data_IF_836962938836
#
_entry.id   IF_836962938836
#
_cell.length_a   1.000
_cell.length_b   1.000
_cell.length_c   1.000
_cell.angle_alpha   90.00
_cell.angle_beta   90.00
_cell.angle_gamma   90.00
#
_symmetry.space_group_name_H-M   'P 1'
#
loop_
_entity.id
_entity.type
_entity.pdbx_description
1 polymer ?
#
# COMPACT_ATOMS: atom_id res chain seq x y z
N UNK A 1 22.93 44.52 19.21
CA UNK A 1 23.78 43.71 18.17
C UNK A 1 22.76 42.36 18.44
N UNK A 2 22.05 42.41 17.10
CA UNK A 2 20.96 41.28 17.24
C UNK A 2 21.48 39.99 16.54
N UNK A 3 21.82 38.90 17.14
CA UNK A 3 22.39 37.70 16.53
C UNK A 3 21.35 37.20 15.95
N UNK A 4 21.88 36.93 14.53
CA UNK A 4 20.95 36.00 13.24
C UNK A 4 21.14 34.60 14.01
N UNK A 5 19.62 34.28 14.79
CA UNK A 5 19.06 32.53 14.88
C UNK A 5 19.68 31.68 13.65
N UNK A 6 20.85 30.68 13.83
CA UNK A 6 21.43 29.83 12.89
C UNK A 6 19.91 29.12 12.55
N UNK A 7 20.12 28.86 11.16
CA UNK A 7 19.19 28.34 10.86
C UNK A 7 18.81 26.73 10.96
N UNK A 8 17.86 26.32 11.53
CA UNK A 8 17.43 25.08 12.13
C UNK A 8 16.66 24.05 11.55
N UNK A 9 17.63 22.84 10.89
CA UNK A 9 17.25 21.60 9.81
C UNK A 9 15.83 21.44 10.68
N UNK A 10 15.44 20.65 9.92
CA UNK A 10 14.31 19.62 10.62
C UNK A 10 14.89 18.36 11.06
N UNK A 11 16.18 17.86 10.66
CA UNK A 11 16.83 16.72 10.50
C UNK A 11 17.43 17.02 12.17
N UNK A 12 17.48 18.24 12.78
CA UNK A 12 18.28 18.40 14.41
C UNK A 12 16.80 18.44 15.14
N UNK A 13 15.71 18.21 14.56
CA UNK A 13 14.70 18.65 15.81
C UNK A 13 14.25 17.28 16.15
N UNK A 14 13.06 17.18 16.87
CA UNK A 14 12.99 15.68 17.18
C UNK A 14 11.80 15.05 16.34
N UNK A 15 11.76 13.78 15.88
CA UNK A 15 10.92 13.73 15.28
C UNK A 15 9.66 13.64 15.28
N UNK A 16 8.30 13.83 14.27
CA UNK A 16 7.46 14.34 14.21
C UNK A 16 6.29 13.06 14.13
N UNK A 17 5.76 13.03 15.62
CA UNK A 17 4.89 12.27 15.95
C UNK A 17 4.00 11.41 15.00
N UNK A 18 3.08 12.40 14.60
CA UNK A 18 2.25 12.25 13.39
C UNK A 18 2.55 13.00 12.05
N UNK A 19 3.27 12.28 10.98
CA UNK A 19 3.25 13.23 9.98
C UNK A 19 2.23 13.82 9.00
N UNK A 20 1.40 12.88 9.16
CA UNK A 20 0.36 13.66 8.48
C UNK A 20 -0.28 15.50 8.59
N UNK A 21 -0.45 15.74 9.73
CA UNK A 21 -0.59 16.78 10.35
C UNK A 21 0.78 17.53 10.51
N UNK A 22 2.05 17.53 10.01
CA UNK A 22 2.97 18.13 10.51
C UNK A 22 3.43 18.46 11.40
N UNK A 23 4.92 20.06 11.35
CA UNK A 23 5.21 20.26 12.73
C UNK A 23 4.46 21.31 13.00
N UNK A 24 3.99 22.18 12.67
CA UNK A 24 3.29 23.22 13.32
C UNK A 24 2.19 23.13 14.30
N UNK A 25 1.55 21.65 13.73
CA UNK A 25 0.36 21.32 14.21
C UNK A 25 1.38 20.93 15.79
N UNK A 26 1.96 19.96 15.32
CA UNK A 26 2.90 19.47 16.60
C UNK A 26 3.20 20.47 17.42
N UNK A 27 3.82 21.63 17.75
CA UNK A 27 4.09 22.98 17.75
C UNK A 27 2.90 23.52 19.07
N UNK A 28 1.66 23.28 17.90
CA UNK A 28 0.41 24.10 18.63
C UNK A 28 0.10 23.20 20.28
N UNK A 29 0.56 21.85 19.41
CA UNK A 29 -0.10 20.96 20.87
C UNK A 29 0.85 21.17 22.35
N UNK A 30 2.42 20.93 21.79
CA UNK A 30 3.56 21.71 22.49
C UNK A 30 2.89 22.75 23.50
N UNK A 31 2.79 24.21 22.81
CA UNK A 31 2.07 24.80 23.34
C UNK A 31 0.75 24.54 24.54
N UNK A 32 -0.22 24.18 23.73
CA UNK A 32 -1.23 23.48 24.23
C UNK A 32 -1.02 22.90 26.14
N UNK A 33 -0.62 22.74 26.10
CA UNK A 33 0.18 21.71 27.17
C UNK A 33 1.11 22.71 28.47
N UNK A 34 1.40 23.71 27.75
CA UNK A 34 1.89 24.36 28.50
C UNK A 34 0.94 25.91 29.58
N UNK A 35 -0.54 25.42 28.89
CA UNK A 35 -1.09 26.52 28.90
C UNK A 35 -2.34 25.84 30.38
N UNK A 36 -2.09 27.14 31.56
CA UNK A 36 -2.23 26.54 32.59
C UNK A 36 -4.25 27.05 33.29
N UNK A 37 -4.87 27.46 32.36
CA UNK A 37 -6.04 27.91 32.14
C UNK A 37 -6.81 26.93 31.49
N UNK A 38 -8.10 26.58 32.56
CA UNK A 38 -8.56 25.15 31.53
C UNK A 38 -9.93 26.10 30.09
N UNK A 39 -10.59 26.77 30.33
CA UNK A 39 -11.15 27.60 29.58
C UNK A 39 -10.17 28.09 27.91
N UNK A 40 -8.88 28.74 28.56
CA UNK A 40 -7.96 29.29 27.79
C UNK A 40 -7.98 28.01 26.41
N UNK A 41 -7.63 26.62 27.52
CA UNK A 41 -6.80 25.52 26.54
C UNK A 41 -7.89 24.61 25.53
N UNK A 42 -8.94 24.83 26.46
CA UNK A 42 -10.42 24.11 25.40
C UNK A 42 -10.45 24.81 24.33
N UNK A 43 -10.15 26.31 24.30
CA UNK A 43 -10.73 27.11 23.11
C UNK A 43 -9.71 27.17 22.20
N UNK A 44 -8.10 26.66 22.31
CA UNK A 44 -7.18 26.30 22.13
C UNK A 44 -7.20 24.93 21.03
N UNK A 45 -7.61 24.02 22.02
CA UNK A 45 -7.57 22.62 21.23
C UNK A 45 -8.61 22.64 20.26
N UNK A 46 -9.58 23.77 20.19
CA UNK A 46 -10.68 23.54 19.14
C UNK A 46 -9.87 24.60 18.38
N UNK A 47 -9.21 25.56 18.01
CA UNK A 47 -8.35 26.02 17.03
C UNK A 47 -7.10 24.85 16.34
N UNK A 48 -6.49 23.91 17.23
CA UNK A 48 -5.87 22.96 16.98
C UNK A 48 -6.75 22.24 15.78
N UNK A 49 -8.04 21.62 16.17
CA UNK A 49 -8.43 20.72 15.39
C UNK A 49 -9.08 21.34 13.79
N UNK A 50 -9.25 22.90 14.34
CA UNK A 50 -9.95 23.66 12.99
C UNK A 50 -8.24 23.65 11.88
N UNK A 51 -6.86 23.36 12.74
CA UNK A 51 -6.00 23.67 11.52
C UNK A 51 -5.91 22.05 11.25
N UNK A 52 -5.64 21.39 11.89
CA UNK A 52 -5.69 20.00 11.96
C UNK A 52 -6.70 19.20 10.31
N UNK A 53 -7.66 20.16 10.51
CA UNK A 53 -8.82 19.99 9.61
C UNK A 53 -8.27 20.43 7.84
N UNK A 54 -7.49 21.59 8.13
CA UNK A 54 -7.31 22.33 6.78
C UNK A 54 -6.48 21.47 6.53
N UNK A 55 -5.49 20.72 7.54
CA UNK A 55 -4.59 19.89 6.58
C UNK A 55 -4.57 18.70 6.52
N UNK A 56 -5.69 18.19 6.79
CA UNK A 56 -5.86 16.55 6.34
C UNK A 56 -6.85 16.35 4.85
N UNK A 57 -6.93 17.71 4.25
CA UNK A 57 -7.82 17.88 3.16
C UNK A 57 -9.05 16.79 2.88
N UNK A 58 -9.36 16.54 3.86
CA UNK A 58 -10.61 15.77 4.16
C UNK A 58 -11.67 16.41 4.05
N UNK A 59 -12.81 15.86 3.41
CA UNK A 59 -14.28 16.51 3.20
C UNK A 59 -14.55 16.82 4.24
N UNK A 60 -14.87 17.53 4.97
CA UNK A 60 -15.42 17.83 6.75
C UNK A 60 -16.81 17.17 6.38
N UNK A 61 -18.00 17.07 6.12
CA UNK A 61 -19.12 16.77 5.88
C UNK A 61 -19.68 15.38 6.75
N UNK A 62 -18.42 14.48 7.25
CA UNK A 62 -18.75 13.74 8.50
C UNK A 62 -18.51 14.27 10.05
N UNK A 63 -19.36 13.68 10.80
CA UNK A 63 -19.01 13.58 12.24
C UNK A 63 -17.82 12.81 12.49
N UNK A 64 -18.08 11.33 11.56
CA UNK A 64 -16.79 10.38 11.48
C UNK A 64 -14.97 11.27 11.54
N UNK A 65 -15.14 11.87 10.45
CA UNK A 65 -14.20 12.84 10.49
C UNK A 65 -13.91 13.88 11.40
N UNK A 66 -14.92 14.26 11.77
CA UNK A 66 -14.56 15.27 13.09
C UNK A 66 -14.27 14.40 14.35
N UNK A 67 -14.59 13.72 14.89
CA UNK A 67 -14.39 12.67 16.06
C UNK A 67 -13.18 11.68 16.01
N UNK A 68 -12.91 11.69 14.55
CA UNK A 68 -11.30 10.98 14.44
C UNK A 68 -10.20 12.34 14.89
N UNK A 69 -10.17 13.44 14.18
CA UNK A 69 -9.63 14.59 14.60
C UNK A 69 -9.15 15.20 15.95
N UNK A 70 -10.53 14.58 16.87
CA UNK A 70 -10.52 14.82 18.68
C UNK A 70 -9.92 14.03 18.68
N UNK A 71 -9.93 12.65 18.44
CA UNK A 71 -9.24 11.29 18.74
C UNK A 71 -7.51 11.15 18.70
N UNK A 72 -7.23 11.76 17.27
CA UNK A 72 -5.89 11.95 16.67
C UNK A 72 -4.92 12.90 18.10
N UNK A 73 -6.06 14.05 18.34
CA UNK A 73 -5.68 15.32 19.53
C UNK A 73 -5.24 14.84 20.85
N UNK A 74 -5.97 13.69 20.89
CA UNK A 74 -5.56 12.90 22.27
C UNK A 74 -4.42 12.18 21.92
N UNK A 75 -4.41 11.07 21.34
CA UNK A 75 -3.39 10.39 20.75
C UNK A 75 -2.23 11.42 20.67
N UNK A 76 -2.04 12.55 19.91
CA UNK A 76 -0.91 13.53 20.19
C UNK A 76 -0.59 13.80 21.34
N UNK A 77 -0.77 14.02 22.75
CA UNK A 77 -1.09 14.72 23.61
C UNK A 77 -1.06 13.80 25.02
N UNK A 78 -1.16 12.38 24.45
CA UNK A 78 -0.56 11.10 25.16
C UNK A 78 -1.88 10.85 26.70
N UNK A 79 -2.72 11.70 26.13
CA UNK A 79 -4.01 12.03 27.13
C UNK A 79 -4.02 12.67 28.03
N UNK A 80 -3.36 13.29 27.64
CA UNK A 80 -2.43 14.42 29.07
C UNK A 80 -3.20 15.88 29.23
N UNK A 81 -4.05 16.06 28.13
CA UNK A 81 -5.07 17.04 28.04
C UNK A 81 -6.16 16.67 28.98
N UNK A 82 -6.35 17.52 30.03
CA UNK A 82 -7.61 18.26 31.10
C UNK A 82 -7.76 19.08 30.25
N UNK A 83 -9.74 18.46 28.88
CA UNK A 83 -10.48 19.47 28.82
C UNK A 83 -11.76 19.16 28.40
N UNK A 84 -12.88 19.51 28.44
CA UNK A 84 -13.77 19.35 28.18
C UNK A 84 -13.82 18.35 26.59
N UNK A 85 -14.03 17.10 26.47
CA UNK A 85 -13.91 16.47 25.41
C UNK A 85 -15.17 16.40 24.75
N UNK A 86 -15.74 16.97 23.22
CA UNK A 86 -17.12 16.29 23.00
C UNK A 86 -17.09 15.29 22.17
N UNK A 87 -16.11 14.10 22.31
CA UNK A 87 -16.69 12.44 22.03
C UNK A 87 -15.63 11.92 22.70
N UNK A 88 -16.08 10.73 23.23
CA UNK A 88 -15.54 9.76 24.18
C UNK A 88 -14.45 9.42 23.82
N UNK A 89 -13.83 9.60 24.36
CA UNK A 89 -12.12 9.24 23.56
C UNK A 89 -12.17 7.81 24.98
N UNK A 90 -11.58 6.67 24.15
CA UNK A 90 -10.79 5.82 24.31
C UNK A 90 -9.64 6.12 24.15
N UNK A 91 -8.81 5.68 25.34
CA UNK A 91 -7.65 5.05 24.83
C UNK A 91 -7.14 3.89 24.27
N UNK A 92 -6.42 4.49 22.82
CA UNK A 92 -6.51 3.75 21.90
C UNK A 92 -5.09 2.36 22.87
N UNK A 93 -5.58 1.16 23.17
CA UNK A 93 -4.66 0.16 23.77
C UNK A 93 -3.15 -0.07 22.14
N UNK A 94 -2.33 0.75 22.10
CA UNK A 94 -0.89 0.44 21.98
C UNK A 94 -0.45 -0.46 20.99
N UNK A 95 -1.14 -1.57 20.98
CA UNK A 95 -0.39 -2.67 20.74
C UNK A 95 -1.29 -3.85 19.21
N UNK A 96 -1.54 -2.97 18.77
CA UNK A 96 -2.27 -3.81 17.33
C UNK A 96 -0.91 -3.04 16.52
N UNK A 97 -0.35 -3.81 16.48
CA UNK A 97 1.09 -3.78 15.29
C UNK A 97 0.72 -4.67 14.41
N UNK A 98 0.14 -4.38 13.19
CA UNK A 98 -0.05 -5.27 12.53
C UNK A 98 1.00 -6.21 12.05
N UNK A 99 0.64 -7.51 12.40
CA UNK A 99 2.05 -8.79 11.65
C UNK A 99 2.19 -8.20 10.35
N UNK A 100 3.74 -8.13 10.38
CA UNK A 100 4.65 -8.25 8.85
C UNK A 100 3.81 -8.97 8.26
N UNK A 101 3.33 -8.68 7.37
CA UNK A 101 3.10 -10.18 6.34
C UNK A 101 4.56 -10.28 5.65
N UNK A 102 5.12 -11.39 5.68
CA UNK A 102 6.16 -11.88 5.21
C UNK A 102 6.35 -11.57 3.64
N UNK A 103 7.23 -11.11 2.94
CA UNK A 103 7.37 -10.67 1.67
C UNK A 103 7.52 -12.13 0.58
N UNK A 104 6.57 -12.28 -0.60
CA UNK A 104 6.27 -13.34 -1.04
C UNK A 104 7.59 -13.66 -1.68
N UNK A 105 8.45 -14.92 -0.95
CA UNK A 105 9.80 -15.12 -1.79
C UNK A 105 9.84 -16.26 -2.84
N UNK A 106 8.60 -15.86 -3.88
CA UNK A 106 9.28 -16.96 -4.96
C UNK A 106 9.91 -16.56 -5.73
N UNK A 107 10.70 -18.23 -6.10
CA UNK A 107 12.23 -18.23 -7.00
C UNK A 107 11.46 -18.45 -8.42
N UNK A 108 11.40 -17.70 -8.81
CA UNK A 108 10.93 -17.53 -10.50
C UNK A 108 12.42 -18.21 -11.51
N UNK A 109 11.01 -19.38 -11.91
CA UNK A 109 12.28 -19.61 -13.49
C UNK A 109 12.67 -18.91 -14.49
N UNK A 110 11.21 -17.76 -14.84
CA UNK A 110 11.40 -17.33 -15.75
C UNK A 110 10.86 -15.62 -15.21
N UNK A 111 12.01 -14.45 -14.95
CA UNK A 111 11.69 -13.17 -14.24
C UNK A 111 10.46 -12.47 -15.78
N UNK A 112 11.02 -12.85 -16.91
CA UNK A 112 9.65 -11.72 -17.81
C UNK A 112 8.57 -12.81 -17.89
N UNK A 113 7.80 -13.56 -16.95
CA UNK A 113 6.63 -14.38 -17.37
C UNK A 113 5.94 -14.20 -15.88
N UNK A 114 6.79 -13.93 -14.97
CA UNK A 114 6.33 -14.33 -13.63
C UNK A 114 6.01 -14.98 -12.76
N UNK A 115 5.64 -15.03 -11.77
CA UNK A 115 4.90 -16.22 -10.54
C UNK A 115 3.36 -17.00 -11.29
N UNK A 116 2.78 -15.72 -11.08
CA UNK A 116 1.33 -16.22 -12.02
C UNK A 116 0.99 -17.43 -13.30
N UNK A 117 2.20 -16.93 -14.17
CA UNK A 117 2.24 -17.78 -14.88
C UNK A 117 3.16 -18.95 -14.76
N UNK A 118 3.64 -19.36 -14.32
CA UNK A 118 4.22 -20.68 -13.74
C UNK A 118 3.35 -21.29 -12.44
N UNK A 119 2.41 -21.24 -11.88
CA UNK A 119 1.17 -21.58 -11.34
C UNK A 119 -0.05 -21.74 -12.04
N UNK A 120 0.06 -20.84 -13.44
CA UNK A 120 -1.15 -21.45 -14.54
C UNK A 120 -0.51 -22.70 -15.27
N UNK A 121 0.72 -22.51 -15.19
CA UNK A 121 1.46 -23.96 -16.07
C UNK A 121 1.08 -25.14 -15.49
N UNK A 122 1.81 -24.65 -13.73
CA UNK A 122 1.45 -25.87 -13.11
C UNK A 122 0.07 -26.46 -13.09
N UNK A 123 -1.04 -25.22 -12.52
CA UNK A 123 -2.17 -26.29 -13.10
C UNK A 123 -2.70 -26.82 -14.44
N UNK A 124 -2.75 -26.49 -15.75
CA UNK A 124 -2.56 -26.64 -16.61
C UNK A 124 -2.24 -28.13 -17.05
N UNK A 125 -0.88 -28.64 -16.01
CA UNK A 125 -0.39 -30.12 -16.25
C UNK A 125 -1.48 -30.80 -15.47
N UNK A 126 -1.94 -30.23 -14.72
CA UNK A 126 -2.99 -31.05 -13.45
C UNK A 126 -4.15 -31.51 -14.46
N UNK A 127 -5.16 -30.26 -14.87
CA UNK A 127 -6.25 -30.75 -15.91
C UNK A 127 -6.27 -31.97 -17.14
N UNK A 128 -7.38 -32.63 -16.30
CA UNK A 128 -7.32 -33.50 -17.14
C UNK A 128 -8.29 -33.53 -18.20
N UNK A 129 -9.32 -32.73 -18.53
CA UNK A 129 -9.98 -32.49 -20.02
C UNK A 129 -9.29 -31.53 -20.96
N UNK A 130 -8.94 -32.33 -22.27
CA UNK A 130 -8.40 -32.28 -23.30
C UNK A 130 -9.15 -30.10 -23.94
N UNK A 131 -10.26 -30.39 -23.83
CA UNK A 131 -10.92 -29.24 -24.40
C UNK A 131 -10.61 -28.09 -23.56
N UNK A 132 -10.76 -28.00 -21.96
CA UNK A 132 -10.36 -27.04 -21.18
C UNK A 132 -8.87 -27.20 -21.45
N UNK A 133 -8.50 -27.36 -21.24
CA UNK A 133 -6.74 -27.89 -21.43
C UNK A 133 -6.48 -26.46 -22.62
N UNK A 134 -6.91 -27.07 -23.72
CA UNK A 134 -6.56 -26.38 -24.86
C UNK A 134 -7.22 -25.02 -25.18
N UNK A 135 -8.31 -25.04 -24.32
CA UNK A 135 -8.67 -23.26 -24.30
C UNK A 135 -7.55 -22.43 -23.09
N UNK A 136 -7.56 -23.11 -22.25
CA UNK A 136 -6.60 -22.79 -21.13
C UNK A 136 -5.12 -22.31 -21.23
N UNK A 137 -4.56 -23.15 -22.41
CA UNK A 137 -3.05 -22.96 -23.26
C UNK A 137 -3.27 -21.89 -23.87
N UNK A 138 -4.30 -21.65 -25.25
CA UNK A 138 -4.57 -20.32 -25.59
C UNK A 138 -4.58 -19.45 -24.98
N UNK A 139 -5.22 -19.22 -23.98
CA UNK A 139 -5.06 -18.18 -22.50
C UNK A 139 -3.69 -17.81 -22.57
N UNK A 140 -3.69 -18.63 -21.71
CA UNK A 140 -1.60 -18.52 -21.35
C UNK A 140 -0.77 -18.15 -22.50
N UNK A 141 -0.83 -18.69 -23.59
CA UNK A 141 -0.18 -18.34 -24.98
C UNK A 141 -0.39 -16.67 -25.15
N UNK A 142 -1.52 -16.38 -25.32
CA UNK A 142 -1.96 -15.04 -25.73
C UNK A 142 -1.36 -14.04 -24.66
N UNK A 143 -1.32 -14.43 -23.36
CA UNK A 143 -0.66 -13.64 -22.27
C UNK A 143 1.10 -13.71 -22.09
N UNK A 144 1.47 -14.59 -22.10
CA UNK A 144 2.99 -14.90 -22.79
C UNK A 144 3.64 -13.95 -23.26
N UNK A 145 2.44 -14.03 -24.79
CA UNK A 145 3.14 -12.88 -26.19
C UNK A 145 2.79 -11.90 -25.64
N UNK A 146 1.72 -10.96 -25.13
CA UNK A 146 1.77 -9.89 -24.29
C UNK A 146 2.67 -9.41 -23.40
N UNK A 147 3.40 -10.53 -22.50
CA UNK A 147 4.28 -10.70 -21.27
C UNK A 147 5.71 -10.06 -21.92
N UNK A 148 5.98 -10.92 -22.90
CA UNK A 148 6.94 -10.81 -23.98
C UNK A 148 7.39 -9.28 -24.72
N UNK A 149 5.94 -9.38 -25.62
CA UNK A 149 6.11 -7.97 -26.34
C UNK A 149 6.67 -6.58 -25.33
N UNK A 150 6.23 -6.84 -24.00
CA UNK A 150 6.17 -5.59 -23.18
C UNK A 150 8.12 -5.47 -22.90
N UNK A 151 8.53 -6.61 -22.66
CA UNK A 151 9.92 -6.50 -21.96
C UNK A 151 10.94 -7.05 -23.42
N UNK A 152 9.87 -7.48 -24.84
CA UNK A 152 11.53 -7.14 -25.94
C UNK A 152 10.95 -5.99 -26.87
N UNK A 153 9.76 -5.79 -26.99
CA UNK A 153 9.49 -4.65 -28.20
C UNK A 153 9.56 -5.72 -29.39
N UNK A 154 8.80 -6.14 -29.78
CA UNK A 154 8.32 -6.53 -31.49
C UNK A 154 7.38 -8.21 -31.19
N UNK A 155 6.99 -8.49 -32.15
CA UNK A 155 5.58 -9.59 -32.69
C UNK A 155 6.52 -10.58 -31.71
N UNK A 156 5.96 -11.67 -31.31
CA UNK A 156 6.71 -12.75 -30.60
C UNK A 156 6.10 -14.35 -31.22
N UNK A 157 6.81 -14.88 -32.00
CA UNK A 157 6.70 -16.08 -32.50
C UNK A 157 6.16 -17.10 -31.44
N UNK A 158 5.11 -17.91 -32.49
CA UNK A 158 4.18 -18.86 -31.77
C UNK A 158 5.16 -20.01 -31.24
N UNK A 159 6.12 -20.54 -31.89
CA UNK A 159 7.26 -21.71 -31.74
C UNK A 159 8.15 -21.26 -30.42
N UNK A 160 8.47 -19.79 -30.28
CA UNK A 160 9.41 -19.60 -29.01
C UNK A 160 8.34 -19.15 -28.35
N UNK A 161 7.35 -19.61 -28.37
CA UNK A 161 6.73 -19.66 -26.63
C UNK A 161 5.90 -21.16 -26.83
N UNK A 162 6.03 -21.63 -27.36
CA UNK A 162 5.86 -23.15 -27.48
C UNK A 162 7.13 -24.29 -27.05
N UNK A 163 8.29 -23.47 -27.32
CA UNK A 163 9.66 -24.13 -26.44
C UNK A 163 9.40 -23.51 -25.09
N UNK A 164 9.29 -22.26 -24.88
CA UNK A 164 9.65 -22.15 -23.31
C UNK A 164 8.30 -22.55 -22.66
N UNK A 165 6.90 -23.09 -22.92
CA UNK A 165 6.33 -24.19 -22.17
C UNK A 165 6.58 -25.29 -21.98
N UNK A 166 7.07 -25.63 -22.97
CA UNK A 166 7.23 -26.95 -22.73
C UNK A 166 8.98 -26.96 -22.05
N UNK A 167 9.51 -26.32 -22.07
CA UNK A 167 10.33 -26.16 -21.50
C UNK A 167 10.44 -25.78 -19.57
N UNK A 168 9.11 -24.89 -19.32
CA UNK A 168 8.60 -24.56 -18.44
C UNK A 168 8.12 -25.91 -17.58
N UNK A 169 7.47 -26.45 -18.33
CA UNK A 169 6.45 -28.17 -17.79
C UNK A 169 7.79 -29.16 -18.03
N UNK A 170 8.77 -29.15 -17.97
CA UNK A 170 9.78 -30.01 -18.20
C UNK A 170 8.99 -31.30 -19.44
N UNK A 171 8.62 -30.49 -20.27
CA UNK A 171 8.20 -31.82 -21.57
C UNK A 171 6.18 -32.43 -21.23
N UNK A 172 5.82 -32.13 -20.02
CA UNK A 172 4.31 -32.54 -19.84
C UNK A 172 3.83 -31.60 -21.08
N UNK A 173 3.89 -30.74 -21.73
CA UNK A 173 3.05 -30.16 -22.51
C UNK A 173 4.15 -29.70 -23.41
N UNK A 174 4.34 -30.92 -24.65
CA UNK A 174 4.53 -31.05 -25.76
C UNK A 174 4.95 -29.72 -26.62
N UNK A 175 5.37 -29.26 -27.05
CA UNK A 175 5.40 -27.94 -28.06
C UNK A 175 4.88 -28.16 -29.60
N UNK A 176 4.70 -29.47 -29.96
CA UNK A 176 3.40 -30.10 -31.11
C UNK A 176 1.90 -29.86 -30.08
N UNK A 177 1.77 -30.02 -29.56
CA UNK A 177 0.52 -29.71 -28.31
C UNK A 177 0.04 -28.10 -28.65
N UNK A 178 1.28 -27.64 -27.86
CA UNK A 178 0.70 -26.20 -27.84
C UNK A 178 0.76 -25.49 -29.31
N UNK A 179 0.83 -25.75 -30.37
CA UNK A 179 1.02 -25.42 -31.25
C UNK A 179 -0.27 -25.65 -31.89
N UNK A 180 -0.83 -26.84 -32.03
CA UNK A 180 -1.81 -27.84 -32.31
C UNK A 180 -3.57 -27.04 -31.98
N UNK A 181 -2.95 -26.44 -30.38
CA UNK A 181 -4.05 -25.57 -29.77
C UNK A 181 -4.03 -24.56 -30.16
N UNK A 182 -2.73 -23.74 -30.93
CA UNK A 182 -3.09 -22.25 -31.03
C UNK A 182 -3.22 -22.24 -32.64
N UNK A 183 -3.40 -23.34 -33.48
CA UNK A 183 -4.27 -23.34 -34.65
C UNK A 183 -5.07 -23.91 -34.98
N UNK A 184 -5.83 -24.18 -33.93
CA UNK A 184 -7.11 -24.89 -33.89
C UNK A 184 -7.82 -23.47 -33.44
N UNK A 185 -8.07 -22.45 -34.36
CA UNK A 185 -8.91 -20.88 -34.39
C UNK A 185 -9.84 -21.04 -35.27
#
# INVERSE_FOLDING_TARGET
MSAARPMQYNTQKAPVRMKAYGREVQLMVEHALTLTDRAERTAYAARIVETMRIVSRQPADSQEVNEKLWHHLAQLTDYALDIDWPVEVERASVEQRTERLPYPAHRLRFRHYGHLLQTWMDRLVEETDAEERARLLRRLAARMQHNLAEVRGGAVEAERLAKDIDFCTEGRISTAEVLRALQTS
#
